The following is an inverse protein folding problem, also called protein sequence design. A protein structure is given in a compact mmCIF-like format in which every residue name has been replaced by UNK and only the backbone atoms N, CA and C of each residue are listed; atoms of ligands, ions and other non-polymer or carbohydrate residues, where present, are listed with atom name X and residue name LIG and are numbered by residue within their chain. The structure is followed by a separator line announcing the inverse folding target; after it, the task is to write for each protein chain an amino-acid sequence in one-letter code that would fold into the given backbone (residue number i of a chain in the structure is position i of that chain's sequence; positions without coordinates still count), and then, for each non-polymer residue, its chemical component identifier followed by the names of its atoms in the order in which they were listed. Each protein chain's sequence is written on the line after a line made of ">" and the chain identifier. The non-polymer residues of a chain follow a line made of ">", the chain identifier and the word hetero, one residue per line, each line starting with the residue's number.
data_IF_717568567942
#
_entry.id   IF_717568567942
#
_cell.length_a   1.000
_cell.length_b   1.000
_cell.length_c   1.000
_cell.angle_alpha   90.00
_cell.angle_beta   90.00
_cell.angle_gamma   90.00
#
_symmetry.space_group_name_H-M   'P 1'
#
loop_
_entity.id
_entity.type
_entity.pdbx_description
1 polymer ?
#
# COMPACT_ATOMS: atom_id res chain seq x y z
N UNK A 1 18.02 -8.82 -8.13
CA UNK A 1 17.56 -9.34 -7.02
C UNK A 1 16.70 -8.53 -6.15
N UNK A 2 17.14 -7.32 -5.50
CA UNK A 2 15.96 -6.71 -4.88
C UNK A 2 14.90 -6.52 -5.65
N UNK A 3 14.30 -6.30 -6.73
CA UNK A 3 12.82 -6.04 -7.54
C UNK A 3 12.00 -7.67 -7.62
N UNK A 4 12.87 -8.88 -7.59
CA UNK A 4 12.90 -9.92 -7.94
C UNK A 4 12.12 -10.10 -6.72
N UNK A 5 12.66 -10.27 -5.10
CA UNK A 5 12.30 -10.65 -3.78
C UNK A 5 11.12 -9.83 -3.45
N UNK A 6 10.88 -8.33 -4.07
CA UNK A 6 9.50 -7.51 -3.74
C UNK A 6 8.48 -8.30 -4.85
N UNK A 7 8.83 -8.71 -6.26
CA UNK A 7 7.50 -9.63 -6.58
C UNK A 7 7.26 -10.43 -6.04
N UNK A 8 7.96 -11.20 -5.45
CA UNK A 8 7.89 -12.82 -5.19
C UNK A 8 7.21 -12.57 -3.65
N UNK A 9 7.34 -11.44 -2.99
CA UNK A 9 6.56 -11.44 -1.69
C UNK A 9 5.20 -10.58 -1.73
N UNK A 10 5.18 -9.69 -3.37
CA UNK A 10 3.76 -9.01 -3.43
C UNK A 10 2.98 -9.89 -3.95
N UNK A 11 3.34 -11.06 -5.04
CA UNK A 11 2.36 -12.13 -5.52
C UNK A 11 2.13 -13.32 -3.88
N UNK A 12 3.10 -13.46 -3.03
CA UNK A 12 2.61 -14.42 -1.82
C UNK A 12 1.69 -13.71 -1.17
N UNK A 13 1.67 -12.22 -0.72
CA UNK A 13 0.95 -11.34 0.15
C UNK A 13 -0.29 -10.69 -0.71
N UNK A 14 -0.63 -11.11 -2.06
CA UNK A 14 -1.53 -10.78 -2.98
C UNK A 14 -2.53 -12.25 -2.90
N UNK A 15 -1.55 -13.19 -2.68
CA UNK A 15 -2.51 -14.82 -3.41
C UNK A 15 -3.34 -14.81 -1.79
N UNK A 16 -2.20 -14.53 -0.49
CA UNK A 16 -3.33 -14.68 0.83
C UNK A 16 -4.12 -13.83 1.44
N UNK A 17 -3.98 -12.65 0.85
CA UNK A 17 -5.18 -11.90 1.02
C UNK A 17 -6.98 -12.16 0.09
N UNK A 18 -6.34 -13.05 -1.13
CA UNK A 18 -7.43 -13.64 -1.93
C UNK A 18 -7.82 -15.04 -1.30
N UNK A 19 -7.07 -15.39 -0.52
CA UNK A 19 -7.02 -16.82 -0.04
C UNK A 19 -7.97 -16.66 1.12
N UNK A 20 -7.73 -15.37 2.04
CA UNK A 20 -8.81 -14.83 3.41
C UNK A 20 -10.00 -14.25 2.60
N UNK A 21 -9.96 -13.73 1.73
CA UNK A 21 -11.01 -13.23 1.05
C UNK A 21 -12.19 -14.11 0.79
N UNK A 22 -11.83 -15.55 0.32
CA UNK A 22 -12.31 -16.27 0.13
C UNK A 22 -12.83 -17.75 0.65
N UNK A 23 -11.74 -17.65 1.78
CA UNK A 23 -12.45 -17.92 3.27
C UNK A 23 -13.21 -17.88 3.64
N UNK A 24 -13.39 -16.53 3.92
CA UNK A 24 -14.07 -15.48 5.11
C UNK A 24 -15.23 -15.24 4.28
N UNK A 25 -15.52 -14.67 3.07
CA UNK A 25 -16.21 -13.87 1.97
C UNK A 25 -16.72 -12.42 3.03
N UNK A 26 -18.04 -12.06 2.19
CA UNK A 26 -18.74 -10.71 2.72
C UNK A 26 -17.86 -9.68 2.79
N UNK A 27 -17.62 -8.86 3.47
CA UNK A 27 -16.70 -7.93 3.77
C UNK A 27 -15.15 -8.06 3.31
N UNK A 28 -14.36 -9.44 3.51
CA UNK A 28 -12.98 -9.25 3.16
C UNK A 28 -13.25 -8.57 1.89
N UNK A 29 -13.85 -9.21 0.74
CA UNK A 29 -13.88 -9.03 -0.89
C UNK A 29 -13.02 -7.10 -0.97
N UNK A 30 -14.68 -6.38 0.21
CA UNK A 30 -14.15 -4.93 0.10
C UNK A 30 -13.34 -4.98 1.14
N UNK A 31 -12.66 -5.60 1.90
CA UNK A 31 -10.80 -5.08 2.30
C UNK A 31 -9.95 -5.60 1.19
N UNK A 32 -10.12 -6.67 0.25
CA UNK A 32 -8.64 -6.88 -0.31
C UNK A 32 -9.02 -4.90 -1.25
N UNK A 33 -10.10 -5.07 -2.14
CA UNK A 33 -9.94 -3.83 -2.81
C UNK A 33 -9.56 -2.31 -1.97
N UNK A 34 -9.91 -2.11 -1.01
CA UNK A 34 -9.48 -0.79 0.30
C UNK A 34 -7.86 -0.81 0.23
N UNK A 35 -7.53 -1.99 0.25
CA UNK A 35 -5.96 -2.53 0.58
C UNK A 35 -5.60 -1.99 -0.72
N UNK A 36 -6.14 -2.26 -1.73
CA UNK A 36 -5.20 -2.26 -2.89
C UNK A 36 -5.40 -0.84 -3.60
N UNK A 37 -6.65 0.07 -2.96
CA UNK A 37 -7.02 1.50 -3.40
C UNK A 37 -6.83 2.08 -2.94
N UNK A 38 -7.03 1.80 -1.39
CA UNK A 38 -6.77 3.01 -0.44
C UNK A 38 -5.39 3.81 -0.40
N UNK A 39 -4.14 3.39 -0.30
CA UNK A 39 -2.99 4.15 -0.58
C UNK A 39 -3.07 5.16 -1.72
N UNK A 40 -3.89 4.55 -2.30
CA UNK A 40 -3.25 5.75 -4.07
C UNK A 40 -4.52 6.55 -4.00
N UNK A 41 -5.86 6.45 -2.80
CA UNK A 41 -6.30 7.66 -3.01
C UNK A 41 -6.13 8.82 -2.08
N UNK A 42 -4.37 8.90 -1.51
CA UNK A 42 -4.00 10.05 -1.46
C UNK A 42 -3.77 10.93 -2.20
N UNK A 43 -3.71 10.38 -3.14
CA UNK A 43 -3.46 11.71 -4.65
C UNK A 43 -4.76 12.31 -4.50
N UNK A 44 -5.62 12.44 -3.99
CA UNK A 44 -6.79 12.87 -4.55
C UNK A 44 -6.69 14.29 -3.46
N UNK A 45 -5.15 14.31 -2.34
CA UNK A 45 -5.12 15.65 -1.68
C UNK A 45 -4.59 16.25 -2.81
N UNK A 46 -4.00 15.98 -3.99
CA UNK A 46 -3.56 16.95 -5.29
C UNK A 46 -4.68 17.82 -6.07
N UNK A 47 -6.08 17.66 -6.05
CA UNK A 47 -6.98 17.66 -6.88
C UNK A 47 -6.39 19.37 -6.26
N UNK A 48 -6.52 20.14 -8.00
CA UNK A 48 -6.33 21.71 -7.35
C UNK A 48 -5.20 21.97 -7.27
N UNK A 49 -3.81 21.18 -7.95
CA UNK A 49 -2.24 21.49 -7.48
C UNK A 49 -1.79 22.01 -8.48
N UNK A 50 -1.22 22.89 -8.75
CA UNK A 50 -0.10 23.42 -9.95
C UNK A 50 0.71 22.05 -11.04
N UNK A 51 0.77 22.09 -12.10
CA UNK A 51 1.12 21.07 -12.23
C UNK A 51 2.56 21.35 -12.11
N UNK A 52 3.30 19.74 -11.56
CA UNK A 52 4.05 19.16 -11.30
C UNK A 52 5.18 18.61 -12.60
N UNK A 53 6.86 18.86 -12.68
CA UNK A 53 7.53 18.36 -12.89
C UNK A 53 7.05 16.63 -13.28
N UNK A 54 7.18 16.01 -14.30
CA UNK A 54 7.27 14.52 -14.41
C UNK A 54 7.73 13.53 -13.44
N UNK A 55 6.43 12.44 -12.69
CA UNK A 55 7.42 12.05 -11.65
C UNK A 55 7.45 12.70 -10.38
N UNK A 56 7.05 14.22 -10.19
CA UNK A 56 7.47 14.92 -9.19
C UNK A 56 5.89 14.81 -8.39
N UNK A 57 5.50 14.33 -7.38
CA UNK A 57 3.97 14.44 -6.59
C UNK A 57 3.86 16.14 -5.84
N UNK A 58 2.91 16.64 -5.78
CA UNK A 58 2.63 17.71 -5.50
C UNK A 58 2.97 17.96 -4.26
N UNK A 59 3.65 19.15 -3.20
CA UNK A 59 3.98 18.96 -2.04
C UNK A 59 3.18 18.59 -1.17
N UNK A 60 2.06 19.17 -1.13
CA UNK A 60 0.56 18.71 -0.06
C UNK A 60 0.59 17.25 0.02
N UNK A 61 0.48 16.59 -1.48
CA UNK A 61 0.26 14.95 -1.39
C UNK A 61 1.47 14.11 -0.44
N UNK A 62 2.38 14.76 -0.58
CA UNK A 62 3.73 13.95 0.32
C UNK A 62 3.56 13.51 1.49
N UNK A 63 3.35 13.80 2.11
CA UNK A 63 2.42 13.17 3.52
C UNK A 63 1.44 12.10 3.78
N UNK A 64 0.77 12.32 2.97
CA UNK A 64 -0.14 11.65 3.17
C UNK A 64 0.17 10.30 2.38
N UNK A 65 0.55 10.39 1.00
CA UNK A 65 1.61 9.38 0.13
C UNK A 65 2.31 8.55 0.95
N UNK A 66 3.32 9.15 1.88
CA UNK A 66 3.82 8.39 2.91
C UNK A 66 3.71 7.99 3.54
N UNK A 67 2.65 8.29 4.21
CA UNK A 67 2.21 7.74 5.32
C UNK A 67 1.11 6.36 4.98
N UNK A 68 0.40 6.53 4.10
CA UNK A 68 -0.22 5.48 3.33
C UNK A 68 0.89 4.57 2.78
N UNK A 69 1.96 4.50 2.28
CA UNK A 69 3.04 3.97 0.98
C UNK A 69 4.32 3.62 2.72
N UNK A 70 4.41 3.49 3.89
CA UNK A 70 5.06 3.46 4.73
C UNK A 70 4.28 1.62 5.40
N UNK A 71 5.72 1.33 5.52
CA UNK A 71 5.45 -0.39 5.87
C UNK A 71 4.60 -0.88 6.98
N UNK A 72 4.68 0.11 8.21
CA UNK A 72 4.20 0.13 9.79
C UNK A 72 2.31 0.07 9.66
N UNK A 73 1.88 0.78 8.91
CA UNK A 73 0.24 0.65 8.79
C UNK A 73 -0.32 -0.69 8.72
N UNK A 74 0.06 -1.13 7.61
CA UNK A 74 -0.54 -2.44 7.51
C UNK A 74 0.21 -3.72 8.16
N UNK A 75 1.60 -3.56 8.66
CA UNK A 75 2.20 -4.16 9.81
C UNK A 75 1.61 -4.38 10.95
N UNK A 76 0.91 -3.30 11.74
CA UNK A 76 0.44 -2.80 12.76
C UNK A 76 -1.38 -3.72 12.32
N UNK A 77 -1.88 -3.02 11.57
CA UNK A 77 -2.88 -4.17 11.32
C UNK A 77 -3.09 -5.67 11.25
N UNK A 78 -2.02 -6.31 10.59
CA UNK A 78 -1.91 -7.55 10.78
C UNK A 78 -1.79 -7.94 11.96
N UNK A 79 -0.30 -7.32 12.79
CA UNK A 79 -0.03 -7.86 14.19
C UNK A 79 -1.37 -7.87 14.85
N UNK A 80 -2.07 -6.52 14.82
CA UNK A 80 -3.56 -6.59 16.14
C UNK A 80 -4.45 -7.50 15.54
N UNK A 81 -4.51 -7.44 14.59
CA UNK A 81 -5.82 -8.73 13.97
C UNK A 81 -5.58 -10.21 13.41
N UNK A 82 -4.11 -10.37 13.86
CA UNK A 82 -3.67 -11.80 14.39
C UNK A 82 -4.48 -12.53 15.86
N UNK A 83 -4.56 -10.73 16.80
CA UNK A 83 -4.85 -11.64 17.92
C UNK A 83 -6.45 -11.07 18.30
N UNK A 84 -6.92 -9.87 17.15
CA UNK A 84 -8.23 -9.33 17.06
C UNK A 84 -9.22 -10.44 16.35
N UNK A 85 -10.10 -11.05 16.82
CA UNK A 85 -10.72 -12.00 15.42
C UNK A 85 -11.76 -11.07 14.35
N UNK A 86 -11.00 -10.16 13.57
CA UNK A 86 -11.66 -9.70 12.60
C UNK A 86 -11.04 -10.19 11.02
N UNK A 87 -11.33 -10.96 10.11
CA UNK A 87 -10.58 -11.19 9.01
C UNK A 87 -10.60 -10.09 7.81
N UNK A 88 -11.55 -8.74 7.87
CA UNK A 88 -11.69 -8.20 7.08
C UNK A 88 -10.63 -7.17 7.60
N UNK A 89 -10.33 -6.74 8.71
CA UNK A 89 -8.73 -6.27 8.90
C UNK A 89 -7.85 -7.01 8.93
N UNK A 90 -7.59 -7.76 8.98
CA UNK A 90 -6.31 -8.64 8.69
C UNK A 90 -6.45 -9.29 7.08
N UNK A 91 -7.12 -9.27 6.45
CA UNK A 91 -7.43 -8.85 4.90
C UNK A 91 -6.68 -7.79 4.59
N UNK A 92 -7.39 -6.36 4.71
CA UNK A 92 -6.95 -5.50 4.45
C UNK A 92 -5.81 -5.33 4.56
N UNK A 93 -5.08 -5.31 5.92
CA UNK A 93 -3.55 -5.48 5.94
C UNK A 93 -2.29 -6.19 5.49
N UNK A 94 -3.34 -7.45 4.42
CA UNK A 94 -2.76 -8.19 3.92
C UNK A 94 -2.24 -7.25 2.30
N UNK A 95 -3.46 -7.12 1.66
CA UNK A 95 -4.00 -6.56 0.26
C UNK A 95 -3.44 -5.02 0.45
N UNK A 96 -3.26 -4.19 1.82
CA UNK A 96 -2.33 -3.03 1.78
C UNK A 96 -0.63 -3.05 1.46
N UNK A 97 -0.14 -4.36 2.62
CA UNK A 97 1.33 -4.24 1.95
C UNK A 97 1.35 -4.99 1.19
N UNK A 98 1.08 -5.64 0.26
CA UNK A 98 0.97 -6.18 -1.14
C UNK A 98 0.78 -5.44 -2.16
N UNK A 99 0.46 -3.84 -1.84
CA UNK A 99 -0.07 -2.89 -2.45
C UNK A 99 1.65 -2.55 -2.44
N UNK A 100 2.21 -1.98 -1.13
CA UNK A 100 3.23 -1.27 -1.34
C UNK A 100 4.48 -1.94 -2.05
N UNK A 101 4.23 -3.40 -1.40
CA UNK A 101 5.65 -4.38 -1.98
C UNK A 101 5.46 -4.39 -3.71
N UNK A 102 4.75 -4.37 -4.20
CA UNK A 102 4.51 -4.45 -5.86
C UNK A 102 4.63 -2.87 -6.21
N UNK A 103 4.85 -2.03 -5.44
CA UNK A 103 4.96 -0.86 -5.81
C UNK A 103 6.56 -0.79 -5.87
N UNK A 104 7.40 -1.05 -4.70
CA UNK A 104 8.74 -1.50 -4.71
C UNK A 104 9.20 -1.90 -5.43
N UNK A 105 8.43 -3.60 -6.46
CA UNK A 105 9.00 -4.42 -7.48
C UNK A 105 9.10 -3.78 -8.54
N UNK A 106 8.27 -2.68 -8.99
CA UNK A 106 8.33 -1.86 -10.02
C UNK A 106 9.16 -0.57 -9.77
N UNK A 107 10.05 -0.50 -8.64
CA UNK A 107 11.08 0.55 -8.55
C UNK A 107 10.08 1.65 -7.70
N UNK A 108 9.14 2.04 -7.28
CA UNK A 108 8.67 3.05 -6.74
C UNK A 108 8.76 3.00 -5.56
N UNK A 109 8.77 4.09 -4.46
CA UNK A 109 8.92 4.38 -3.20
C UNK A 109 8.37 5.70 -2.35
N UNK A 110 8.88 6.34 -1.57
CA UNK A 110 8.85 6.98 -0.55
C UNK A 110 9.07 7.93 -1.20
N UNK A 111 8.44 9.46 -0.87
CA UNK A 111 9.04 10.96 -1.54
C UNK A 111 9.62 11.73 -0.80
N UNK A 112 10.49 12.72 -1.30
CA UNK A 112 11.33 14.16 -0.58
C UNK A 112 9.96 14.67 -0.20
N UNK A 113 10.27 15.90 0.68
CA UNK A 113 9.21 16.81 0.88
C UNK A 113 9.10 17.98 -0.11
N UNK A 114 10.22 17.70 -1.46
CA UNK A 114 9.69 18.08 -2.94
C UNK A 114 9.16 17.55 -3.71
N UNK A 115 8.64 15.86 -3.20
CA UNK A 115 7.82 15.48 -3.70
C UNK A 115 8.15 14.49 -4.84
N UNK A 116 9.64 14.43 -5.07
CA UNK A 116 10.61 13.55 -5.73
C UNK A 116 10.68 12.04 -5.37
N UNK A 117 11.16 11.16 -5.97
CA UNK A 117 11.43 10.05 -5.69
C UNK A 117 12.46 9.79 -4.63
N UNK A 118 12.61 9.15 -3.21
CA UNK A 118 14.25 9.05 -2.47
C UNK A 118 14.30 7.98 -3.25
N UNK A 119 16.01 8.22 -3.28
CA UNK A 119 17.18 7.22 -3.67
C UNK A 119 16.97 5.87 -2.90
N UNK A 120 16.55 4.61 -3.17
CA UNK A 120 16.56 3.97 -2.85
C UNK A 120 18.58 3.20 -2.56
N UNK A 121 18.61 2.81 -1.34
CA UNK A 121 19.95 2.65 -0.76
C UNK A 121 20.15 1.34 -1.22
#
# INVERSE_FOLDING_TARGET
>A
MKRTAWAVAGVFLLAFAVFEAVKHGGWTVGAVLLGLIGPDLTFLAGIGAPPAERGVLPRRVVPFYNAAHHWAGPVVLLVVFSFVASPAAFTLGLAWLAHIVVDRAFGYGLRTADGRQRATA
#
